data_IF_292147373769
#
_entry.id   IF_292147373769
#
_cell.length_a   1.000
_cell.length_b   1.000
_cell.length_c   1.000
_cell.angle_alpha   90.00
_cell.angle_beta   90.00
_cell.angle_gamma   90.00
#
_symmetry.space_group_name_H-M   'P 1'
#
loop_
_entity.id
_entity.type
_entity.pdbx_description
1 polymer ?
#
# COMPACT_ATOMS: atom_id res chain seq x y z
N UNK A 1 -75.86 -13.19 -17.37
CA UNK A 1 -74.54 -13.32 -16.48
C UNK A 1 -73.72 -13.35 -17.57
N UNK A 2 -72.72 -12.47 -17.58
CA UNK A 2 -71.53 -12.22 -17.70
C UNK A 2 -71.13 -13.24 -17.51
N UNK A 3 -69.63 -13.08 -18.21
CA UNK A 3 -68.74 -12.33 -19.22
C UNK A 3 -67.16 -13.27 -19.05
N UNK A 4 -67.02 -14.00 -20.73
CA UNK A 4 -65.94 -14.81 -20.75
C UNK A 4 -64.86 -13.76 -20.87
N UNK A 5 -63.60 -13.31 -20.09
CA UNK A 5 -62.67 -12.30 -20.60
C UNK A 5 -61.95 -11.96 -19.23
N UNK A 6 -61.09 -12.80 -18.87
CA UNK A 6 -59.81 -12.63 -17.41
C UNK A 6 -58.96 -13.55 -17.36
N UNK A 7 -58.03 -14.09 -18.58
CA UNK A 7 -57.01 -14.78 -18.12
C UNK A 7 -55.95 -14.47 -19.31
N UNK A 8 -55.50 -13.05 -19.40
CA UNK A 8 -53.99 -12.43 -20.40
C UNK A 8 -53.54 -11.28 -19.22
N UNK A 9 -53.50 -11.13 -18.71
CA UNK A 9 -52.85 -9.97 -17.89
C UNK A 9 -52.08 -10.28 -16.81
N UNK A 10 -51.79 -11.58 -16.29
CA UNK A 10 -51.27 -11.69 -15.02
C UNK A 10 -49.50 -12.14 -15.83
N UNK A 11 -49.34 -12.43 -16.74
CA UNK A 11 -47.68 -12.29 -17.03
C UNK A 11 -47.18 -11.23 -17.69
N UNK A 12 -47.75 -10.40 -17.83
CA UNK A 12 -47.45 -9.23 -18.38
C UNK A 12 -46.52 -8.33 -17.16
N UNK A 13 -47.21 -8.11 -16.20
CA UNK A 13 -47.03 -7.51 -15.10
C UNK A 13 -45.59 -8.30 -14.09
N UNK A 14 -45.25 -9.33 -13.84
CA UNK A 14 -44.26 -10.13 -13.87
C UNK A 14 -42.88 -9.82 -14.42
N UNK A 15 -43.25 -9.86 -15.89
CA UNK A 15 -41.83 -9.09 -17.17
C UNK A 15 -41.36 -7.86 -15.89
N UNK A 16 -42.73 -6.82 -16.35
CA UNK A 16 -41.90 -5.44 -16.09
C UNK A 16 -41.88 -5.58 -14.84
N UNK A 17 -41.88 -5.65 -13.60
CA UNK A 17 -41.40 -5.41 -12.37
C UNK A 17 -39.65 -6.39 -12.35
N UNK A 18 -39.55 -7.09 -12.92
CA UNK A 18 -38.23 -8.06 -13.33
C UNK A 18 -37.06 -7.23 -13.96
N UNK A 19 -37.86 -6.31 -15.21
CA UNK A 19 -36.81 -5.50 -16.29
C UNK A 19 -36.08 -4.33 -15.58
N UNK A 20 -37.57 -3.83 -14.82
CA UNK A 20 -37.44 -2.47 -14.48
C UNK A 20 -36.08 -2.72 -13.23
N UNK A 21 -36.40 -3.66 -12.17
CA UNK A 21 -35.25 -3.58 -11.01
C UNK A 21 -33.29 -3.50 -11.54
N UNK A 22 -33.45 -4.35 -12.89
CA UNK A 22 -32.40 -4.63 -13.39
C UNK A 22 -31.93 -3.12 -14.26
N UNK A 23 -32.72 -2.06 -14.46
CA UNK A 23 -32.20 -1.18 -15.22
C UNK A 23 -32.02 0.06 -14.82
N UNK A 24 -32.09 0.14 -13.37
CA UNK A 24 -32.10 1.09 -12.44
C UNK A 24 -31.08 0.72 -11.76
N UNK A 25 -30.05 0.03 -11.71
CA UNK A 25 -28.61 -0.62 -10.84
C UNK A 25 -27.37 -0.23 -11.90
N UNK A 26 -27.74 -0.45 -12.78
CA UNK A 26 -26.83 -0.24 -13.98
C UNK A 26 -26.44 1.45 -13.92
N UNK A 27 -27.19 2.26 -14.31
CA UNK A 27 -27.35 3.60 -14.44
C UNK A 27 -27.05 4.06 -13.61
N UNK A 28 -27.15 4.30 -12.32
CA UNK A 28 -27.12 4.90 -10.45
C UNK A 28 -25.51 4.91 -10.56
N UNK A 29 -24.62 3.92 -10.61
CA UNK A 29 -23.46 3.70 -9.68
C UNK A 29 -22.36 4.07 -11.12
N UNK A 30 -22.30 4.80 -12.12
CA UNK A 30 -21.44 5.16 -12.84
C UNK A 30 -21.86 7.04 -12.52
N UNK A 31 -22.58 7.01 -11.97
CA UNK A 31 -23.07 8.41 -11.33
C UNK A 31 -22.88 8.64 -9.93
N UNK A 32 -23.44 8.12 -9.37
CA UNK A 32 -22.42 7.75 -7.86
C UNK A 32 -20.94 7.70 -8.02
N UNK A 33 -20.58 7.87 -8.83
CA UNK A 33 -18.79 7.68 -8.62
C UNK A 33 -18.47 9.21 -9.36
N UNK A 34 -19.93 10.35 -9.89
CA UNK A 34 -19.51 11.26 -10.50
C UNK A 34 -19.74 11.89 -9.18
N UNK A 35 -20.53 11.79 -8.38
CA UNK A 35 -20.73 12.52 -7.25
C UNK A 35 -19.45 13.14 -5.97
N UNK A 36 -19.60 14.43 -5.36
CA UNK A 36 -18.65 14.49 -4.57
C UNK A 36 -18.41 13.47 -3.01
N UNK A 37 -17.51 13.03 -2.86
CA UNK A 37 -17.15 11.52 -2.52
C UNK A 37 -17.41 11.59 -0.44
N UNK A 38 -17.62 13.11 -0.55
CA UNK A 38 -17.60 12.91 1.37
C UNK A 38 -18.22 12.71 2.14
N UNK A 39 -19.56 11.80 1.40
CA UNK A 39 -20.75 11.29 2.30
C UNK A 39 -21.44 9.94 2.38
N UNK A 40 -20.79 9.08 1.96
CA UNK A 40 -20.77 7.95 1.46
C UNK A 40 -20.43 6.51 1.78
N UNK A 41 -19.88 7.03 3.18
CA UNK A 41 -18.94 5.13 3.60
C UNK A 41 -19.99 4.57 3.85
N UNK A 42 -21.47 4.50 4.38
CA UNK A 42 -22.14 3.68 5.04
C UNK A 42 -23.18 3.32 3.68
N UNK A 43 -23.37 3.97 2.67
CA UNK A 43 -24.55 4.00 1.95
C UNK A 43 -24.07 3.11 0.32
N UNK A 44 -22.33 3.34 0.77
CA UNK A 44 -21.99 2.18 -0.43
C UNK A 44 -21.43 1.25 0.08
N UNK A 45 -21.55 0.67 0.67
CA UNK A 45 -21.47 -0.81 1.22
C UNK A 45 -22.84 -1.58 1.79
N UNK A 46 -23.89 -0.77 2.02
CA UNK A 46 -25.44 -1.37 2.25
C UNK A 46 -25.77 -1.67 0.92
N UNK A 47 -25.51 -0.76 -0.50
CA UNK A 47 -25.96 -0.97 -2.09
C UNK A 47 -25.32 -2.00 -2.26
N UNK A 48 -24.21 -2.17 -2.11
CA UNK A 48 -23.69 -3.32 -2.43
C UNK A 48 -23.99 -4.88 -2.05
N UNK A 49 -24.49 -5.26 -0.85
CA UNK A 49 -24.93 -6.41 -0.46
C UNK A 49 -25.53 -7.03 -1.12
N UNK A 50 -26.57 -6.10 -2.73
CA UNK A 50 -27.75 -6.70 -3.33
C UNK A 50 -26.82 -7.35 -4.90
N UNK A 51 -25.46 -7.15 -4.86
CA UNK A 51 -24.90 -7.20 -6.40
C UNK A 51 -24.90 -8.64 -5.82
N UNK A 52 -24.52 -9.89 -7.02
CA UNK A 52 -23.96 -10.66 -6.90
C UNK A 52 -22.29 -10.72 -7.27
N UNK A 53 -21.69 -12.03 -7.01
CA UNK A 53 -20.35 -11.46 -7.32
C UNK A 53 -19.41 -11.52 -8.76
N UNK A 54 -20.34 -12.45 -9.70
CA UNK A 54 -20.34 -11.68 -11.14
C UNK A 54 -20.61 -10.35 -11.49
N UNK A 55 -21.88 -9.93 -11.21
CA UNK A 55 -22.19 -8.26 -11.36
C UNK A 55 -21.06 -7.97 -10.74
N UNK A 56 -20.55 -7.73 -9.07
CA UNK A 56 -19.69 -7.20 -8.66
C UNK A 56 -17.62 -7.19 -9.23
N UNK A 57 -17.30 -8.33 -10.05
CA UNK A 57 -16.47 -8.42 -10.45
C UNK A 57 -16.59 -7.67 -12.20
N UNK A 58 -17.75 -7.93 -13.11
CA UNK A 58 -17.94 -7.07 -14.27
C UNK A 58 -17.89 -5.64 -14.15
N UNK A 59 -18.19 -5.29 -12.84
CA UNK A 59 -18.43 -3.48 -12.36
C UNK A 59 -17.32 -2.97 -12.37
N UNK A 60 -16.49 -3.74 -11.06
CA UNK A 60 -15.15 -3.19 -11.27
C UNK A 60 -14.32 -2.96 -12.39
N UNK A 61 -14.00 -4.39 -13.07
CA UNK A 61 -13.23 -4.52 -14.60
C UNK A 61 -13.92 -3.29 -15.48
N UNK A 62 -15.25 -2.78 -15.28
CA UNK A 62 -15.63 -1.69 -16.54
C UNK A 62 -15.32 -0.11 -16.27
N UNK A 63 -15.66 -0.33 -14.76
CA UNK A 63 -15.37 1.11 -14.52
C UNK A 63 -13.67 1.86 -14.61
N UNK A 64 -14.05 3.30 -15.74
CA UNK A 64 -12.68 3.87 -16.37
C UNK A 64 -12.45 4.91 -15.02
N UNK A 65 -10.58 4.00 -14.64
CA UNK A 65 -10.34 4.80 -13.96
C UNK A 65 -9.74 5.86 -14.44
N UNK A 66 -8.99 6.21 -15.64
CA UNK A 66 -8.23 6.29 -16.99
C UNK A 66 -8.35 7.89 -17.20
N UNK A 67 -9.85 8.48 -16.71
CA UNK A 67 -10.58 9.71 -16.88
C UNK A 67 -9.84 10.39 -15.74
N UNK A 68 -9.90 10.37 -14.29
CA UNK A 68 -9.53 10.32 -13.19
C UNK A 68 -8.33 11.19 -13.60
N UNK A 69 -8.26 12.67 -13.34
CA UNK A 69 -6.99 13.69 -12.98
C UNK A 69 -6.00 12.96 -11.47
N UNK A 70 -5.36 13.17 -11.37
CA UNK A 70 -4.33 12.76 -10.12
C UNK A 70 -4.49 12.83 -9.12
N UNK A 71 -5.02 13.98 -8.24
CA UNK A 71 -6.08 14.15 -7.37
C UNK A 71 -7.04 13.12 -6.76
N UNK A 72 -7.66 13.44 -7.88
CA UNK A 72 -8.82 12.26 -7.65
C UNK A 72 -8.49 10.24 -7.89
N UNK A 73 -7.52 10.11 -8.12
CA UNK A 73 -7.04 9.01 -7.93
C UNK A 73 -6.19 8.47 -6.36
N UNK A 74 -5.48 9.68 -6.02
CA UNK A 74 -5.28 9.47 -4.45
C UNK A 74 -6.28 9.55 -3.61
N UNK A 75 -7.24 10.43 -3.93
CA UNK A 75 -8.91 10.56 -3.15
C UNK A 75 -9.24 9.15 -3.54
N UNK A 76 -10.09 8.18 -4.32
CA UNK A 76 -9.99 7.09 -4.75
C UNK A 76 -9.17 6.07 -4.20
N UNK A 77 -8.22 5.65 -4.13
CA UNK A 77 -7.42 4.77 -3.37
C UNK A 77 -7.74 5.32 -1.89
N UNK A 78 -7.53 6.30 -1.08
CA UNK A 78 -7.86 6.70 -0.24
C UNK A 78 -8.72 6.14 0.41
N UNK A 79 -9.98 6.51 -0.25
CA UNK A 79 -11.82 5.75 0.01
C UNK A 79 -11.63 4.56 -0.15
N UNK A 80 -10.99 3.52 -1.25
CA UNK A 80 -10.98 2.06 -1.18
C UNK A 80 -10.09 1.68 -0.14
N UNK A 81 -9.12 1.92 0.93
CA UNK A 81 -8.30 1.80 1.03
C UNK A 81 -8.35 1.83 2.89
N UNK A 82 -9.06 2.54 2.96
CA UNK A 82 -9.75 2.74 4.73
C UNK A 82 -10.07 1.67 5.14
N UNK A 83 -9.72 1.48 6.16
CA UNK A 83 -9.39 0.17 7.37
C UNK A 83 -10.59 -0.66 7.36
N UNK A 84 -11.77 -0.19 6.92
CA UNK A 84 -12.98 -1.26 7.11
C UNK A 84 -13.11 -1.56 5.59
N UNK A 85 -12.63 -0.38 4.92
CA UNK A 85 -13.00 -0.75 3.32
C UNK A 85 -12.48 -1.86 2.83
N UNK A 86 -11.02 -2.56 2.55
CA UNK A 86 -10.64 -3.64 1.84
C UNK A 86 -10.99 -4.63 2.02
N UNK A 87 -11.70 -4.87 3.27
CA UNK A 87 -12.56 -5.84 3.78
C UNK A 87 -13.99 -6.48 3.36
N UNK A 88 -14.33 -4.84 2.29
CA UNK A 88 -15.33 -5.38 1.65
C UNK A 88 -15.17 -5.95 0.37
N UNK A 89 -15.77 -7.00 -0.15
CA UNK A 89 -15.22 -7.62 -1.49
C UNK A 89 -15.50 -6.54 -2.51
N UNK A 90 -16.09 -5.97 -2.64
CA UNK A 90 -16.50 -5.18 -4.43
C UNK A 90 -15.24 -4.10 -4.09
N UNK A 91 -15.02 -2.98 -2.55
CA UNK A 91 -14.31 -2.14 -2.31
C UNK A 91 -12.78 -2.78 -3.15
N UNK A 92 -12.35 -3.86 -2.89
CA UNK A 92 -11.01 -5.13 -3.29
C UNK A 92 -11.00 -5.36 -4.58
N UNK A 93 -12.13 -4.91 -4.99
CA UNK A 93 -12.31 -5.85 -6.89
C UNK A 93 -11.84 -4.10 -7.08
N UNK A 94 -12.64 -3.18 -6.98
CA UNK A 94 -12.25 -2.10 -7.08
C UNK A 94 -10.69 -1.24 -7.33
N UNK A 95 -10.32 -1.51 -5.96
CA UNK A 95 -8.71 -1.51 -5.42
C UNK A 95 -7.82 -2.09 -6.47
N UNK A 96 -8.41 -3.39 -6.90
CA UNK A 96 -7.33 -4.45 -7.24
C UNK A 96 -7.28 -3.95 -8.97
N UNK A 97 -8.81 -3.41 -9.58
CA UNK A 97 -8.80 -3.00 -11.13
C UNK A 97 -8.32 -1.50 -11.19
N UNK A 98 -8.46 -0.68 -10.13
CA UNK A 98 -7.64 0.78 -10.33
C UNK A 98 -5.73 0.40 -10.33
N UNK A 99 -5.76 -0.53 -9.44
CA UNK A 99 -4.08 -1.03 -9.46
C UNK A 99 -4.10 -1.36 -11.20
N UNK A 100 -4.35 -2.36 -11.25
CA UNK A 100 -4.30 -3.13 -13.03
C UNK A 100 -4.42 -2.22 -14.22
N UNK A 101 -5.73 -1.53 -14.17
CA UNK A 101 -6.08 -0.02 -14.55
C UNK A 101 -4.62 0.66 -15.01
N UNK A 102 -4.35 1.57 -14.43
CA UNK A 102 -3.08 2.32 -14.16
C UNK A 102 -1.65 1.82 -14.02
N UNK A 103 -1.72 0.75 -13.97
CA UNK A 103 -0.37 -0.31 -14.13
C UNK A 103 0.18 -0.29 -15.90
N UNK A 104 -1.41 -1.28 -16.36
CA UNK A 104 -1.43 -1.15 -17.80
C UNK A 104 -1.11 0.29 -18.93
N UNK A 105 -1.53 1.22 -17.96
CA UNK A 105 -1.81 2.21 -19.23
C UNK A 105 0.02 2.93 -18.69
N UNK A 106 0.43 2.46 -18.25
CA UNK A 106 2.14 3.41 -17.41
C UNK A 106 1.67 4.75 -16.35
N UNK A 107 0.36 4.72 -16.23
CA UNK A 107 0.18 5.78 -15.24
C UNK A 107 1.04 5.56 -13.90
N UNK A 108 0.80 4.85 -13.38
CA UNK A 108 1.07 3.76 -12.09
C UNK A 108 2.86 4.07 -11.97
N UNK A 109 3.62 4.00 -12.94
CA UNK A 109 4.99 3.72 -13.34
C UNK A 109 5.57 5.40 -13.17
N UNK A 110 4.75 6.03 -13.76
CA UNK A 110 5.12 7.84 -13.29
C UNK A 110 4.29 8.77 -11.79
N UNK A 111 3.92 7.53 -10.76
CA UNK A 111 3.71 8.24 -9.66
C UNK A 111 3.71 7.22 -8.62
N UNK A 112 4.81 7.23 -8.02
CA UNK A 112 5.50 6.96 -7.47
C UNK A 112 4.54 6.66 -5.71
N UNK A 113 3.91 8.12 -5.93
CA UNK A 113 3.37 7.94 -4.32
C UNK A 113 1.94 6.74 -4.67
N UNK A 114 1.32 6.87 -5.81
CA UNK A 114 -0.06 6.19 -5.74
C UNK A 114 0.69 4.79 -5.26
N UNK A 115 1.74 4.36 -6.53
CA UNK A 115 2.50 2.89 -6.20
C UNK A 115 2.99 2.64 -4.49
N UNK A 116 3.41 3.91 -3.91
CA UNK A 116 3.55 3.48 -2.73
C UNK A 116 2.43 3.15 -1.38
N UNK A 117 1.58 3.85 -1.77
CA UNK A 117 -0.12 3.48 -1.33
C UNK A 117 -0.29 2.36 -2.00
N UNK A 118 -0.39 1.73 -2.80
CA UNK A 118 -0.84 0.40 -2.81
C UNK A 118 0.14 -0.64 -2.27
N UNK A 119 1.19 -0.75 -1.93
CA UNK A 119 2.39 -1.42 -1.30
C UNK A 119 1.68 -1.05 -0.02
N UNK A 120 1.70 -0.12 0.70
CA UNK A 120 1.55 0.08 2.28
C UNK A 120 -0.06 -0.50 2.38
N UNK A 121 -0.95 -0.11 1.46
CA UNK A 121 -2.13 -1.17 2.08
C UNK A 121 -2.50 -2.42 1.43
N UNK A 122 -1.43 -2.93 0.64
CA UNK A 122 -0.53 -4.48 0.57
C UNK A 122 -0.32 -5.10 1.53
N UNK A 123 0.39 -4.49 2.66
CA UNK A 123 1.19 -4.84 3.85
C UNK A 123 0.09 -4.88 5.02
N UNK A 124 -0.95 -4.33 4.52
CA UNK A 124 -1.69 -4.35 6.06
C UNK A 124 -2.90 -5.37 5.71
N UNK A 125 -2.76 -5.79 4.78
CA UNK A 125 -3.64 -7.20 4.11
C UNK A 125 -2.76 -8.38 4.67
N UNK A 126 -1.99 -8.08 5.15
CA UNK A 126 -0.91 -9.96 5.25
C UNK A 126 -1.56 -10.83 6.61
N UNK A 127 -2.84 -9.92 7.21
CA UNK A 127 -3.64 -10.46 8.07
C UNK A 127 -5.05 -10.83 7.49
N UNK A 128 -5.10 -10.98 6.14
CA UNK A 128 -6.59 -11.01 6.09
C UNK A 128 -6.53 -12.57 5.65
N UNK A 129 -7.45 -13.05 5.22
CA UNK A 129 -7.52 -14.43 4.75
C UNK A 129 -7.16 -14.86 3.12
N UNK A 130 -7.70 -13.57 2.98
CA UNK A 130 -6.94 -13.86 0.91
C UNK A 130 -6.03 -13.17 0.91
N UNK A 131 -5.20 -13.16 1.71
CA UNK A 131 -3.51 -12.59 1.39
C UNK A 131 -2.83 -13.49 0.70
N UNK A 132 -3.47 -14.82 0.43
CA UNK A 132 -3.16 -15.66 -0.32
C UNK A 132 -3.45 -16.03 -2.05
N UNK A 133 -4.26 -14.98 -2.28
CA UNK A 133 -5.28 -15.10 -3.34
C UNK A 133 -4.50 -14.93 -4.27
N UNK A 134 -4.42 -15.60 -5.46
CA UNK A 134 -3.48 -15.03 -6.96
C UNK A 134 -3.63 -13.84 -6.99
N UNK A 135 -4.51 -13.54 -6.66
CA UNK A 135 -5.00 -11.45 -7.24
C UNK A 135 -3.96 -10.48 -6.69
N UNK A 136 -3.96 -10.80 -5.25
CA UNK A 136 -2.95 -9.95 -4.18
C UNK A 136 -1.70 -10.36 -4.71
N UNK A 137 -1.33 -11.63 -4.55
CA UNK A 137 0.26 -12.08 -4.67
C UNK A 137 0.63 -11.75 -6.16
N UNK A 138 -0.21 -11.81 -7.37
CA UNK A 138 0.09 -11.31 -9.01
C UNK A 138 0.67 -9.74 -8.49
N UNK A 139 -0.43 -8.66 -7.89
CA UNK A 139 0.14 -7.68 -7.20
C UNK A 139 1.14 -7.35 -6.69
N UNK A 140 1.88 -8.11 -5.56
CA UNK A 140 2.73 -8.12 -4.59
C UNK A 140 4.07 -8.53 -5.98
N UNK A 141 3.90 -9.74 -6.58
CA UNK A 141 4.99 -9.68 -7.82
C UNK A 141 5.44 -8.93 -8.29
N UNK A 142 4.54 -7.78 -8.74
CA UNK A 142 3.97 -6.56 -9.88
C UNK A 142 5.14 -5.61 -9.42
N UNK A 143 5.44 -5.27 -7.73
CA UNK A 143 5.73 -4.15 -7.37
C UNK A 143 7.39 -4.46 -7.89
N UNK A 144 7.98 -3.26 -8.04
CA UNK A 144 9.18 -2.83 -7.50
C UNK A 144 10.22 -3.44 -6.59
N UNK A 145 10.85 -4.24 -6.45
CA UNK A 145 11.73 -4.75 -5.32
C UNK A 145 11.89 -4.78 -3.96
N UNK A 146 12.07 -3.35 -4.04
CA UNK A 146 11.91 -2.44 -2.63
C UNK A 146 10.76 -2.41 -2.03
N UNK A 147 9.44 -2.26 -2.62
CA UNK A 147 8.30 -2.73 -2.39
C UNK A 147 7.87 -3.75 -1.84
N UNK A 148 8.35 -5.09 -2.93
CA UNK A 148 8.26 -6.28 -2.08
C UNK A 148 8.46 -6.40 -0.79
N UNK A 149 9.84 -6.31 -0.89
CA UNK A 149 10.37 -6.38 0.90
C UNK A 149 9.98 -5.42 1.80
N UNK A 150 9.36 -4.36 1.56
CA UNK A 150 8.52 -3.37 2.50
C UNK A 150 6.77 -4.05 2.93
N UNK A 151 6.65 -5.25 1.61
CA UNK A 151 5.11 -5.48 1.86
C UNK A 151 5.48 -6.38 2.67
N UNK A 152 6.31 -7.60 2.25
CA UNK A 152 6.48 -9.08 2.89
C UNK A 152 6.74 -8.85 4.39
N UNK A 153 8.19 -8.21 4.52
CA UNK A 153 8.78 -8.82 5.68
C UNK A 153 8.45 -7.84 7.11
N UNK A 154 8.26 -8.87 7.80
CA UNK A 154 7.63 -8.75 9.53
C UNK A 154 8.55 -7.18 9.72
N UNK A 155 10.24 -7.89 10.00
CA UNK A 155 11.39 -7.06 10.42
C UNK A 155 12.17 -7.17 9.48
N UNK A 156 12.64 -5.84 8.97
CA UNK A 156 13.27 -5.25 8.07
C UNK A 156 14.81 -4.93 9.02
N UNK A 157 16.11 -5.05 8.23
CA UNK A 157 16.96 -5.27 8.12
C UNK A 157 18.20 -3.90 7.44
N UNK A 158 18.57 -3.27 8.41
CA UNK A 158 18.97 -1.94 7.66
C UNK A 158 20.79 -1.94 7.41
N UNK A 159 21.06 -2.27 6.01
CA UNK A 159 22.43 -2.65 5.06
C UNK A 159 23.12 -1.46 5.12
N UNK A 160 24.32 -0.86 5.58
CA UNK A 160 24.96 -0.19 4.73
C UNK A 160 25.47 -0.33 3.35
N UNK A 161 25.37 0.29 2.07
CA UNK A 161 25.54 -0.05 0.69
C UNK A 161 27.27 -0.35 0.89
N UNK A 162 28.33 0.40 1.37
CA UNK A 162 29.39 0.25 1.25
C UNK A 162 30.39 -0.56 1.91
N UNK A 163 30.01 -0.49 3.48
CA UNK A 163 30.54 -0.85 4.53
C UNK A 163 29.88 -2.71 4.87
N UNK A 164 28.67 -3.08 4.49
CA UNK A 164 27.84 -4.18 4.51
C UNK A 164 27.52 -4.39 6.11
N UNK A 165 27.13 -2.95 7.10
CA UNK A 165 27.19 -3.37 8.27
C UNK A 165 25.93 -2.84 8.11
N UNK A 166 25.45 -3.55 9.55
CA UNK A 166 23.87 -3.20 9.77
C UNK A 166 23.75 -2.59 10.90
N UNK A 167 22.91 -1.90 10.89
CA UNK A 167 22.35 -0.42 11.92
C UNK A 167 21.65 -1.29 13.16
N UNK A 168 22.69 -1.29 14.56
CA UNK A 168 21.76 -1.29 15.36
C UNK A 168 21.40 -0.01 16.42
N UNK A 169 20.44 -0.20 17.53
CA UNK A 169 20.60 0.79 18.38
C UNK A 169 21.42 1.75 18.56
N UNK A 170 20.79 3.41 18.96
CA UNK A 170 22.05 4.18 19.42
C UNK A 170 22.91 4.68 18.10
N UNK A 171 22.63 3.95 16.72
CA UNK A 171 23.07 4.49 15.95
C UNK A 171 24.52 3.40 15.78
N UNK A 172 24.61 2.52 16.78
CA UNK A 172 25.60 1.47 16.74
C UNK A 172 25.73 0.20 14.93
N UNK A 173 27.16 0.48 15.09
CA UNK A 173 26.95 -0.75 13.58
C UNK A 173 27.48 -2.18 13.67
N UNK A 174 27.00 -2.80 13.18
CA UNK A 174 27.59 -4.67 13.09
C UNK A 174 27.79 -5.41 11.93
N UNK A 175 28.90 -6.17 11.86
CA UNK A 175 29.18 -6.96 10.56
C UNK A 175 27.95 -7.83 10.17
N UNK A 176 27.37 -8.07 9.75
CA UNK A 176 26.01 -8.59 9.52
C UNK A 176 24.96 -8.89 10.42
N UNK A 177 23.32 -9.10 10.49
CA UNK A 177 22.71 -9.41 11.14
C UNK A 177 22.73 -10.18 12.00
N UNK A 178 23.73 -10.30 13.44
CA UNK A 178 24.17 -11.12 14.12
C UNK A 178 23.17 -11.10 16.03
N UNK A 179 22.52 -10.22 15.78
CA UNK A 179 21.28 -9.28 17.04
C UNK A 179 20.46 -9.00 16.36
N UNK A 180 18.78 -9.01 17.30
CA UNK A 180 17.70 -9.11 17.13
C UNK A 180 17.80 -7.53 17.33
N UNK A 181 18.75 -7.21 17.94
CA UNK A 181 18.38 -5.11 17.73
C UNK A 181 18.92 -4.42 16.79
N UNK A 182 19.38 -5.76 15.29
CA UNK A 182 19.47 -5.27 14.45
C UNK A 182 18.26 -4.98 13.16
N UNK A 183 17.03 -5.66 14.25
CA UNK A 183 15.44 -5.50 13.47
C UNK A 183 15.04 -4.07 13.56
N UNK A 184 13.86 -3.83 12.85
CA UNK A 184 13.37 -3.13 12.67
C UNK A 184 12.02 -2.75 12.05
N UNK A 185 11.20 -2.09 12.12
CA UNK A 185 9.73 -2.60 12.53
C UNK A 185 9.34 -1.25 11.58
N UNK A 186 8.52 -1.39 10.47
CA UNK A 186 7.34 -0.47 9.93
C UNK A 186 6.59 0.58 10.60
N UNK A 187 6.33 1.47 11.00
CA UNK A 187 5.24 1.75 12.39
C UNK A 187 4.34 2.84 11.12
N UNK A 188 3.47 1.59 10.69
CA UNK A 188 2.11 1.59 10.28
C UNK A 188 1.11 2.89 10.64
N UNK A 189 0.89 2.98 11.86
CA UNK A 189 -0.12 3.73 12.53
C UNK A 189 -0.10 5.12 13.05
N UNK A 190 1.70 5.63 12.86
CA UNK A 190 1.56 6.99 12.97
C UNK A 190 2.13 7.90 11.97
N UNK A 191 1.04 9.26 11.54
CA UNK A 191 1.30 9.79 10.40
C UNK A 191 2.18 10.75 10.89
N UNK A 192 2.86 11.22 9.42
CA UNK A 192 2.16 11.30 8.32
C UNK A 192 2.98 10.80 7.37
N UNK A 193 1.72 9.88 6.55
CA UNK A 193 2.16 9.36 5.00
C UNK A 193 1.94 10.29 4.02
N UNK A 194 2.22 11.84 4.54
CA UNK A 194 2.61 13.07 3.94
C UNK A 194 3.79 13.00 2.61
N UNK A 195 3.90 12.96 1.88
CA UNK A 195 5.49 12.98 1.18
C UNK A 195 5.77 11.84 1.14
N UNK A 196 5.41 10.54 1.10
CA UNK A 196 5.96 9.65 1.13
C UNK A 196 7.35 8.86 1.95
N UNK A 197 7.36 9.87 2.93
CA UNK A 197 8.39 9.46 4.61
C UNK A 197 7.67 8.35 5.33
N UNK A 198 8.40 7.23 5.63
CA UNK A 198 8.44 6.24 6.32
C UNK A 198 8.93 5.98 7.54
N UNK A 199 8.33 5.51 9.00
CA UNK A 199 8.99 5.76 10.05
C UNK A 199 9.54 4.32 10.33
N UNK A 200 10.78 3.86 10.93
CA UNK A 200 10.71 2.73 11.27
C UNK A 200 11.52 2.85 12.69
N UNK A 201 11.19 1.76 13.40
CA UNK A 201 11.02 1.67 14.56
C UNK A 201 11.86 0.56 15.52
N UNK A 202 13.46 0.64 16.12
CA UNK A 202 13.95 -0.73 16.45
C UNK A 202 13.00 -1.46 17.43
N UNK A 203 13.35 -3.01 17.16
CA UNK A 203 12.91 -4.08 18.24
C UNK A 203 13.29 -3.90 19.44
N UNK A 204 14.32 -3.56 19.41
CA UNK A 204 14.54 -3.50 20.84
C UNK A 204 15.18 -2.20 21.89
N UNK A 205 14.82 -1.06 21.08
CA UNK A 205 14.17 0.08 21.69
C UNK A 205 13.41 1.19 20.87
N UNK A 206 12.55 0.96 20.91
CA UNK A 206 11.13 1.62 20.42
C UNK A 206 11.61 3.39 20.22
N UNK A 207 12.76 3.82 20.99
CA UNK A 207 12.52 4.86 21.37
C UNK A 207 13.88 5.39 19.84
N UNK A 208 14.16 4.25 19.17
CA UNK A 208 15.30 4.42 17.95
C UNK A 208 14.86 4.30 17.15
N UNK A 209 14.56 5.80 16.09
CA UNK A 209 13.65 5.61 15.39
C UNK A 209 14.21 6.69 14.32
N UNK A 210 13.85 6.10 12.65
CA UNK A 210 14.64 6.22 11.76
C UNK A 210 13.26 6.68 10.28
N UNK A 211 13.92 7.45 9.77
CA UNK A 211 12.48 7.97 8.78
C UNK A 211 13.49 8.02 7.20
N UNK A 212 12.77 7.35 6.17
CA UNK A 212 13.45 7.05 4.67
C UNK A 212 12.07 7.72 4.00
N UNK A 213 12.30 8.69 2.76
CA UNK A 213 11.76 8.96 1.82
C UNK A 213 11.58 7.76 0.51
N UNK A 214 10.92 7.62 0.82
CA UNK A 214 10.79 6.15 -0.51
C UNK A 214 10.43 6.90 -1.75
N UNK A 215 9.92 8.13 -2.11
CA UNK A 215 9.69 8.97 -3.38
C UNK A 215 10.66 9.03 -4.33
N UNK A 216 11.67 9.44 -3.64
CA UNK A 216 12.65 9.85 -4.50
C UNK A 216 14.04 8.26 -4.42
N UNK A 217 13.47 7.30 -4.28
CA UNK A 217 14.80 6.62 -3.91
C UNK A 217 14.17 5.16 -4.25
N UNK A 218 12.79 5.08 -4.80
CA UNK A 218 12.38 3.37 -5.09
C UNK A 218 13.14 2.89 -6.42
N UNK A 219 13.92 3.34 -7.04
CA UNK A 219 14.64 3.11 -8.80
C UNK A 219 16.21 2.45 -8.03
N UNK A 220 16.34 3.18 -7.07
CA UNK A 220 17.79 3.20 -6.83
C UNK A 220 17.95 1.91 -6.13
N UNK A 221 16.73 1.52 -5.18
CA UNK A 221 17.17 0.55 -3.70
C UNK A 221 17.99 1.10 -2.78
N UNK A 222 18.24 1.99 -2.68
CA UNK A 222 19.38 2.89 -1.54
C UNK A 222 18.44 3.77 -1.32
N UNK A 223 18.94 3.49 0.34
CA UNK A 223 17.69 4.69 0.76
C UNK A 223 18.47 5.46 1.42
N UNK A 224 18.18 7.39 2.02
CA UNK A 224 18.75 8.15 2.97
C UNK A 224 17.88 7.77 4.07
N UNK A 225 18.88 8.01 5.29
CA UNK A 225 17.66 7.81 6.70
C UNK A 225 17.87 9.07 7.28
N UNK A 226 17.12 9.50 7.77
CA UNK A 226 17.21 10.97 8.98
C UNK A 226 16.46 10.42 10.23
N UNK A 227 16.87 11.12 11.28
CA UNK A 227 16.19 11.28 12.68
C UNK A 227 14.84 11.87 13.01
N UNK A 228 14.82 13.03 11.73
CA UNK A 228 13.56 13.07 11.68
C UNK A 228 13.25 13.85 10.02
N UNK A 229 12.05 14.00 9.65
CA UNK A 229 11.80 14.26 8.16
C UNK A 229 11.57 15.97 8.61
N UNK A 230 12.52 16.51 8.83
CA UNK A 230 12.63 18.32 8.44
C UNK A 230 13.49 18.66 7.71
N UNK A 231 13.19 20.01 7.17
CA UNK A 231 14.91 20.44 6.27
C UNK A 231 16.27 20.62 7.18
N UNK A 232 16.36 20.87 8.43
CA UNK A 232 17.47 20.73 9.68
C UNK A 232 17.63 19.61 9.63
N UNK A 233 17.49 18.36 9.34
CA UNK A 233 17.24 17.11 10.08
C UNK A 233 18.95 16.99 9.06
N UNK A 234 19.96 15.45 9.66
CA UNK A 234 20.61 14.90 8.63
C UNK A 234 20.66 13.56 8.66
N UNK A 235 20.87 13.34 7.66
CA UNK A 235 20.81 11.80 7.16
C UNK A 235 22.33 11.07 7.84
N UNK A 236 21.92 10.37 7.92
CA UNK A 236 22.68 9.45 8.91
C UNK A 236 23.68 8.55 7.77
N UNK A 237 25.34 8.67 8.27
CA UNK A 237 25.82 8.18 7.08
C UNK A 237 27.05 7.34 7.92
N UNK A 238 27.56 6.36 7.36
CA UNK A 238 29.01 5.35 7.41
C UNK A 238 29.59 4.89 6.64
N UNK A 239 31.04 5.15 7.17
CA UNK A 239 32.21 4.98 6.59
C UNK A 239 33.12 4.41 7.73
N UNK A 240 33.68 3.47 7.01
CA UNK A 240 34.59 2.68 7.33
C UNK A 240 34.07 1.72 8.70
N UNK A 241 32.93 1.80 8.97
CA UNK A 241 32.37 1.32 10.10
C UNK A 241 31.95 2.03 11.30
N UNK A 242 32.65 3.35 10.68
CA UNK A 242 31.72 4.74 12.10
C UNK A 242 30.62 5.39 11.43
N UNK A 243 29.89 5.49 12.08
CA UNK A 243 28.74 6.27 11.82
C UNK A 243 28.89 8.11 12.34
N UNK A 244 28.15 9.01 11.17
CA UNK A 244 28.37 10.28 11.51
C UNK A 244 26.95 11.29 10.83
N UNK A 245 26.66 11.96 11.25
CA UNK A 245 25.42 12.46 10.69
C UNK A 245 26.36 13.67 9.43
N UNK A 246 25.38 13.88 8.11
CA UNK A 246 25.35 15.06 7.49
C UNK A 246 24.18 15.89 7.39
N UNK A 247 24.06 17.14 7.54
CA UNK A 247 23.13 18.28 7.70
C UNK A 247 22.85 18.00 5.97
N UNK A 248 21.29 18.06 6.21
CA UNK A 248 20.56 17.98 4.94
C UNK A 248 20.41 19.60 4.00
N UNK A 249 21.01 20.44 4.99
CA UNK A 249 20.59 21.85 4.30
C UNK A 249 21.87 22.38 3.71
N UNK A 250 21.97 22.71 2.82
CA UNK A 250 22.92 22.86 1.74
C UNK A 250 23.62 21.35 0.71
N UNK A 251 23.48 20.01 1.12
CA UNK A 251 23.55 19.06 0.25
C UNK A 251 22.68 19.12 -0.73
N UNK A 252 23.02 19.19 -2.34
CA UNK A 252 22.49 18.84 -3.24
C UNK A 252 21.86 17.62 -3.69
N UNK A 253 20.62 17.02 -3.74
CA UNK A 253 20.43 15.52 -4.07
C UNK A 253 21.64 14.32 -4.60
N UNK A 254 22.49 15.03 -5.19
CA UNK A 254 23.34 14.42 -6.16
C UNK A 254 24.73 14.29 -5.85
N UNK A 255 24.63 15.39 -4.46
CA UNK A 255 26.11 15.48 -3.84
C UNK A 255 25.79 14.33 -2.42
N UNK A 256 25.16 13.83 -2.24
CA UNK A 256 24.71 12.51 -1.06
C UNK A 256 26.10 11.91 -1.19
N UNK A 257 27.14 11.50 -0.52
CA UNK A 257 28.14 10.50 -0.56
C UNK A 257 27.32 9.12 -0.16
N UNK A 258 27.77 8.16 -0.97
CA UNK A 258 27.72 7.10 -1.12
C UNK A 258 27.68 6.20 0.63
N UNK A 259 28.41 6.86 1.37
CA UNK A 259 28.33 6.69 2.86
C UNK A 259 27.20 7.07 3.54
N UNK A 260 26.22 7.78 2.53
CA UNK A 260 24.72 7.67 3.62
C UNK A 260 23.29 6.90 2.71
N UNK A 261 24.27 5.90 1.98
CA UNK A 261 23.28 5.14 1.49
C UNK A 261 23.01 3.53 2.01
N UNK A 262 21.40 3.38 2.63
CA UNK A 262 21.02 2.10 2.96
C UNK A 262 20.72 1.37 2.38
N UNK A 263 20.24 -0.28 2.72
CA UNK A 263 19.59 -0.74 2.04
C UNK A 263 18.95 -1.19 2.60
N UNK A 264 16.99 -1.77 2.14
CA UNK A 264 16.57 -2.55 3.19
C UNK A 264 16.46 -3.71 2.67
N UNK A 265 16.50 -5.06 3.97
CA UNK A 265 16.36 -5.81 3.79
C UNK A 265 15.25 -7.21 4.52
N UNK A 266 14.96 -8.13 4.01
CA UNK A 266 14.11 -8.76 4.66
C UNK A 266 14.47 -9.66 6.06
N UNK A 267 14.35 -9.45 7.00
CA UNK A 267 15.50 -10.24 8.29
C UNK A 267 14.13 -10.99 9.00
N UNK A 268 13.15 -11.15 8.38
CA UNK A 268 12.07 -12.10 9.19
C UNK A 268 12.27 -13.08 9.67
N UNK A 269 12.89 -13.89 9.00
CA UNK A 269 13.59 -15.05 9.63
C UNK A 269 14.91 -15.21 10.72
N UNK A 270 15.28 -13.57 11.10
CA UNK A 270 16.41 -13.77 12.04
C UNK A 270 16.43 -14.11 13.05
N UNK A 271 15.15 -14.25 13.57
CA UNK A 271 14.77 -14.39 15.38
C UNK A 271 14.90 -16.31 14.93
N UNK A 272 14.54 -16.59 14.14
CA UNK A 272 14.63 -17.92 14.10
C UNK A 272 16.31 -18.65 13.82
N UNK A 273 16.94 -17.73 12.81
CA UNK A 273 18.40 -18.09 12.72
C UNK A 273 19.27 -18.10 14.18
N UNK A 274 19.06 -16.71 14.57
CA UNK A 274 19.50 -16.63 16.09
C UNK A 274 19.20 -17.58 17.07
N UNK A 275 17.98 -18.13 17.19
CA UNK A 275 17.64 -19.39 18.53
C UNK A 275 18.22 -20.58 17.98
N UNK A 276 18.13 -20.99 16.49
CA UNK A 276 19.22 -22.10 16.39
C UNK A 276 20.50 -22.28 15.90
N UNK A 277 21.40 -21.25 15.99
CA UNK A 277 22.74 -21.12 16.17
C UNK A 277 23.19 -20.64 17.49
N UNK A 278 22.61 -20.12 18.38
CA UNK A 278 23.05 -19.46 19.33
C UNK A 278 22.36 -19.74 20.54
N UNK A 279 21.35 -20.55 20.34
CA UNK A 279 20.47 -20.98 21.81
C UNK A 279 19.94 -19.51 22.55
N UNK A 280 19.59 -18.62 21.50
CA UNK A 280 19.11 -16.82 22.48
C UNK A 280 17.60 -16.97 21.80
#
# INVERSE_FOLDING_TARGET
>A
MAGRSGLKIWLLYWSIFWTQRQHSLGYNLPEMLKQPLKVLNDQFDDRCRHLSEEEQQRFAGNFNFLEKSQLELEELQQLLSNNSGIHSPLKRRLWLSLYWQLRRSHRLDNDNMLLLDFALNLRRLQTDPEWNSSQLQNMLQSLPKALQILVRSRWLCLEHDRDLMYLMTAGALQLGANSRCCMWQLALGTEPSSHGWLRLENLCDAQDVWYFNMLQQLESGVYLMQREPNSNSSNYCSRLGSGYYKEVAGAEAKDVEKDCHWQLNDCSGLPSLLQRFYGV
#
